data_IF_405500835006
#
_entry.id   IF_405500835006
#
_cell.length_a   1.000
_cell.length_b   1.000
_cell.length_c   1.000
_cell.angle_alpha   90.00
_cell.angle_beta   90.00
_cell.angle_gamma   90.00
#
_symmetry.space_group_name_H-M   'P 1'
#
loop_
_entity.id
_entity.type
_entity.pdbx_description
1 polymer ?
#
# COMPACT_ATOMS: atom_id res chain seq x y z
N UNK A 1 71.10 11.74 -32.67
CA UNK A 1 70.31 11.32 -33.35
C UNK A 1 69.42 11.31 -32.98
N UNK A 2 68.37 11.43 -33.01
CA UNK A 2 66.81 11.28 -32.91
C UNK A 2 66.51 9.77 -32.87
N UNK A 3 65.48 9.24 -32.21
CA UNK A 3 63.70 8.25 -32.46
C UNK A 3 63.48 8.85 -31.07
N UNK A 4 62.16 9.53 -31.34
CA UNK A 4 60.80 9.21 -30.20
C UNK A 4 60.39 7.91 -30.53
N UNK A 5 59.73 7.09 -28.91
CA UNK A 5 58.61 6.06 -29.51
C UNK A 5 57.93 6.36 -28.25
N UNK A 6 56.88 7.13 -28.21
CA UNK A 6 55.54 6.81 -27.57
C UNK A 6 55.15 5.53 -27.78
N UNK A 7 54.62 4.90 -26.79
CA UNK A 7 54.01 4.22 -26.80
C UNK A 7 52.82 4.14 -25.27
N UNK A 8 51.46 4.46 -25.93
CA UNK A 8 50.42 4.90 -25.17
C UNK A 8 50.29 3.05 -25.37
N UNK A 9 49.57 2.98 -23.65
CA UNK A 9 49.16 1.45 -23.36
C UNK A 9 47.75 2.26 -22.03
N UNK A 10 47.02 2.88 -22.22
CA UNK A 10 45.76 2.81 -21.44
C UNK A 10 45.00 1.88 -21.42
N UNK A 11 45.01 1.03 -20.40
CA UNK A 11 44.02 -0.26 -20.68
C UNK A 11 44.21 -1.13 -19.59
N UNK A 12 42.48 -0.94 -19.08
CA UNK A 12 42.52 -1.78 -17.85
C UNK A 12 41.65 -1.76 -16.47
N UNK A 13 40.69 -0.29 -16.76
CA UNK A 13 39.85 0.20 -15.68
C UNK A 13 38.66 -0.73 -16.13
N UNK A 14 38.71 -2.47 -15.73
CA UNK A 14 37.57 -3.09 -16.09
C UNK A 14 36.73 -2.52 -14.60
N UNK A 15 35.70 -1.51 -14.50
CA UNK A 15 35.14 -1.51 -13.70
C UNK A 15 34.17 -2.46 -14.25
N UNK A 16 34.08 -3.61 -13.64
CA UNK A 16 32.55 -4.62 -13.78
C UNK A 16 31.93 -4.24 -12.40
N UNK A 17 31.10 -3.06 -12.81
CA UNK A 17 29.74 -2.60 -12.26
C UNK A 17 28.85 -4.29 -12.00
N UNK A 18 29.50 -4.92 -11.71
CA UNK A 18 28.32 -5.84 -11.09
C UNK A 18 27.02 -5.21 -11.08
N UNK A 19 26.01 -4.62 -12.04
CA UNK A 19 24.72 -4.37 -11.47
C UNK A 19 24.41 -5.82 -10.61
N UNK A 20 24.51 -6.13 -9.54
CA UNK A 20 23.38 -6.80 -8.63
C UNK A 20 22.25 -6.35 -9.19
N UNK A 21 21.47 -7.47 -9.90
CA UNK A 21 20.17 -7.62 -10.38
C UNK A 21 19.17 -8.26 -9.34
N UNK A 22 19.65 -7.13 -8.42
CA UNK A 22 18.82 -7.61 -7.31
C UNK A 22 17.18 -7.97 -7.79
N UNK A 23 17.16 -9.21 -7.70
CA UNK A 23 15.41 -9.37 -8.39
C UNK A 23 14.31 -8.29 -8.07
N UNK A 24 14.30 -7.65 -8.88
CA UNK A 24 12.91 -6.78 -8.61
C UNK A 24 11.78 -7.58 -8.34
N UNK A 25 10.72 -7.18 -7.61
CA UNK A 25 9.60 -7.65 -7.66
C UNK A 25 9.15 -7.73 -9.02
N UNK A 26 8.75 -8.62 -9.62
CA UNK A 26 7.63 -8.14 -10.96
C UNK A 26 6.29 -7.60 -11.18
N UNK A 27 6.08 -6.55 -11.53
CA UNK A 27 4.55 -5.42 -11.59
C UNK A 27 3.55 -6.67 -11.57
N UNK A 28 2.58 -6.91 -10.75
CA UNK A 28 1.15 -7.74 -11.24
C UNK A 28 0.04 -7.16 -10.25
N UNK A 29 -1.10 -7.58 -10.31
CA UNK A 29 -2.20 -7.76 -10.23
C UNK A 29 -2.68 -9.22 -9.93
N UNK A 30 -3.36 -9.56 -8.29
CA UNK A 30 -3.89 -10.72 -8.22
C UNK A 30 -5.52 -10.08 -7.48
N UNK A 31 -6.56 -11.15 -7.41
CA UNK A 31 -7.43 -10.71 -7.07
C UNK A 31 -8.00 -12.55 -6.36
N UNK A 32 -8.61 -11.60 -5.29
CA UNK A 32 -9.43 -13.76 -4.64
C UNK A 32 -10.41 -12.97 -4.39
N UNK A 33 -11.40 -14.03 -4.30
CA UNK A 33 -13.15 -13.73 -3.45
C UNK A 33 -13.37 -15.12 -2.35
N UNK A 34 -12.50 -14.24 -1.31
CA UNK A 34 -12.78 -15.70 -0.40
C UNK A 34 -14.16 -16.27 0.06
N UNK A 35 -13.95 -17.48 0.43
CA UNK A 35 -15.24 -18.10 0.96
C UNK A 35 -16.06 -16.99 2.39
N UNK A 36 -15.96 -16.59 2.96
CA UNK A 36 -16.90 -15.07 3.85
C UNK A 36 -16.92 -14.10 2.94
N UNK A 37 -17.11 -14.17 1.39
CA UNK A 37 -17.50 -13.12 0.77
C UNK A 37 -16.82 -11.86 1.08
N UNK A 38 -15.76 -11.81 1.74
CA UNK A 38 -14.11 -10.67 1.38
C UNK A 38 -13.59 -10.81 -0.47
N UNK A 39 -13.76 -9.47 -0.39
CA UNK A 39 -12.51 -9.37 -1.40
C UNK A 39 -11.62 -8.97 -1.73
N UNK A 40 -10.27 -9.47 -1.95
CA UNK A 40 -9.00 -9.45 -1.60
C UNK A 40 -8.52 -8.74 -3.20
N UNK A 41 -7.75 -7.64 -3.14
CA UNK A 41 -6.66 -7.39 -4.18
C UNK A 41 -5.33 -7.06 -3.72
N UNK A 42 -4.51 -7.57 -4.20
CA UNK A 42 -3.12 -7.76 -4.39
C UNK A 42 -2.30 -7.19 -5.49
N UNK A 43 -1.44 -6.17 -5.01
CA UNK A 43 -0.57 -5.65 -6.13
C UNK A 43 0.66 -5.41 -5.84
N UNK A 44 1.48 -5.57 -6.86
CA UNK A 44 2.85 -4.87 -6.71
C UNK A 44 2.93 -3.58 -8.24
N UNK A 45 3.45 -2.96 -7.90
CA UNK A 45 3.58 -1.97 -9.09
C UNK A 45 4.91 -1.15 -8.38
N UNK A 46 5.79 -0.97 -9.49
CA UNK A 46 7.08 0.22 -9.39
C UNK A 46 7.68 0.18 -7.84
N UNK A 47 7.68 -1.07 -6.96
CA UNK A 47 8.23 -1.09 -5.62
C UNK A 47 6.72 -0.51 -4.65
N UNK A 48 6.09 -0.47 -4.92
CA UNK A 48 5.20 -0.23 -3.88
C UNK A 48 3.96 -1.88 -3.92
N UNK A 49 3.88 -2.21 -2.77
CA UNK A 49 3.66 -3.42 -2.59
C UNK A 49 1.84 -2.74 -2.28
N UNK A 50 1.10 -3.74 -2.54
CA UNK A 50 -0.63 -2.80 -1.94
C UNK A 50 -1.18 -4.37 -1.44
N UNK A 51 -2.14 -4.36 -0.74
CA UNK A 51 -2.82 -5.18 -0.42
C UNK A 51 -3.95 -4.40 -0.02
N UNK A 52 -5.22 -4.63 -1.06
CA UNK A 52 -7.07 -4.37 -0.44
C UNK A 52 -7.44 -5.12 -0.32
N UNK A 53 -8.44 -5.41 1.17
CA UNK A 53 -9.79 -6.58 1.46
C UNK A 53 -10.79 -5.30 1.53
N UNK A 54 -11.87 -5.79 0.63
CA UNK A 54 -13.40 -5.18 0.90
C UNK A 54 -14.40 -6.47 1.16
N UNK A 55 -15.05 -5.48 2.08
CA UNK A 55 -16.31 -6.20 2.51
C UNK A 55 -18.13 -5.14 2.32
N UNK A 56 -18.62 -5.76 1.28
CA UNK A 56 -19.81 -5.15 1.31
C UNK A 56 -21.07 -5.47 2.48
N UNK A 57 -22.61 -5.32 2.08
CA UNK A 57 -23.49 -5.38 2.74
C UNK A 57 -24.17 -6.66 3.55
N UNK A 58 -23.42 -7.92 2.29
CA UNK A 58 -23.97 -8.87 3.28
C UNK A 58 -22.85 -9.66 4.14
N UNK A 59 -21.23 -8.64 4.10
CA UNK A 59 -20.72 -9.17 5.34
C UNK A 59 -20.89 -8.00 6.41
N UNK A 60 -21.82 -7.57 6.91
CA UNK A 60 -21.64 -6.66 7.62
C UNK A 60 -21.28 -5.13 7.81
N UNK A 61 -21.28 -4.83 6.88
CA UNK A 61 -20.53 -3.17 6.36
C UNK A 61 -22.08 -2.39 5.36
N UNK A 62 -22.72 -1.71 5.82
CA UNK A 62 -23.80 -1.02 5.01
C UNK A 62 -23.50 0.20 4.35
N UNK A 63 -22.01 0.55 4.57
CA UNK A 63 -21.12 1.63 3.86
C UNK A 63 -20.16 1.22 3.07
N UNK A 64 -20.15 -0.55 3.28
CA UNK A 64 -18.77 -1.24 2.39
C UNK A 64 -17.48 -0.53 3.67
N UNK A 65 -16.68 -1.48 3.97
CA UNK A 65 -15.66 -1.13 4.20
C UNK A 65 -14.02 -1.91 3.78
N UNK A 66 -12.98 -0.88 3.87
CA UNK A 66 -12.05 -1.28 2.66
C UNK A 66 -10.78 -1.28 3.83
N UNK A 67 -10.16 -2.73 4.16
CA UNK A 67 -8.83 -2.61 4.77
C UNK A 67 -7.78 -1.97 3.76
N UNK A 68 -7.02 -0.89 3.34
CA UNK A 68 -5.79 -1.18 2.34
C UNK A 68 -4.45 -1.47 3.37
N UNK A 69 -3.42 -1.88 2.81
CA UNK A 69 -2.12 -2.11 3.88
C UNK A 69 -1.44 -1.78 2.64
N UNK A 70 -0.34 -0.98 2.27
CA UNK A 70 0.28 -0.09 1.45
C UNK A 70 1.74 -0.41 1.69
N UNK A 71 2.97 -0.91 1.31
CA UNK A 71 4.06 -1.00 1.72
C UNK A 71 4.69 -0.28 0.76
N UNK A 72 5.85 0.62 0.87
CA UNK A 72 7.04 1.63 0.27
C UNK A 72 8.67 1.38 1.27
N UNK A 73 8.97 0.33 0.29
CA UNK A 73 10.63 0.54 1.15
C UNK A 73 10.63 -0.25 2.64
N UNK A 74 10.66 0.32 3.51
CA UNK A 74 10.90 0.25 5.03
C UNK A 74 9.49 0.84 5.82
N UNK A 75 8.49 1.19 4.80
CA UNK A 75 6.94 1.44 5.71
C UNK A 75 6.48 1.03 4.99
N UNK A 76 5.42 0.44 6.32
CA UNK A 76 4.02 0.07 6.15
C UNK A 76 3.00 0.66 6.57
N UNK A 77 2.20 0.93 5.46
CA UNK A 77 0.92 2.15 5.97
C UNK A 77 -0.29 0.70 5.54
N UNK A 78 -1.32 1.21 7.08
CA UNK A 78 -2.61 0.81 7.14
C UNK A 78 -3.34 1.70 7.45
N UNK A 79 -4.53 1.50 6.16
CA UNK A 79 -5.48 2.21 5.78
C UNK A 79 -7.07 1.62 6.55
N UNK A 80 -8.47 2.12 6.79
CA UNK A 80 -9.37 1.84 7.49
C UNK A 80 -9.85 2.78 6.85
N UNK A 81 -10.86 2.92 5.37
CA UNK A 81 -11.74 3.56 4.47
C UNK A 81 -13.29 2.92 4.51
N UNK A 82 -13.88 3.75 4.62
CA UNK A 82 -15.44 3.37 4.22
C UNK A 82 -15.78 4.24 2.83
N UNK A 83 -16.65 3.55 2.04
CA UNK A 83 -17.31 4.21 1.08
C UNK A 83 -18.92 3.74 0.44
N UNK A 84 -19.06 3.36 -0.37
CA UNK A 84 -20.42 3.37 -0.84
C UNK A 84 -20.33 1.97 -1.55
N UNK A 85 -21.43 0.85 -1.22
CA UNK A 85 -20.92 -0.10 -2.04
C UNK A 85 -21.90 -0.30 -3.29
N UNK A 86 -21.44 -0.60 -4.67
CA UNK A 86 -21.77 0.06 -6.19
C UNK A 86 -21.93 -1.44 -6.37
N UNK A 87 -21.90 -2.61 -6.23
CA UNK A 87 -22.03 -3.68 -6.45
C UNK A 87 -21.75 -4.88 -5.36
N UNK A 88 -21.80 -5.97 -5.51
CA UNK A 88 -21.21 -7.35 -4.45
C UNK A 88 -20.01 -7.07 -3.89
N UNK A 89 -19.08 -7.04 -4.31
CA UNK A 89 -17.27 -6.63 -4.06
C UNK A 89 -17.15 -5.33 -4.48
N UNK A 90 -17.21 -4.43 -5.14
CA UNK A 90 -16.72 -2.98 -5.21
C UNK A 90 -17.57 -1.91 -4.37
N UNK A 91 -16.07 -1.29 -3.83
CA UNK A 91 -16.40 -0.19 -3.02
C UNK A 91 -15.44 1.21 -3.74
N UNK A 92 -16.52 2.25 -3.71
CA UNK A 92 -17.05 3.35 -3.89
C UNK A 92 -16.98 4.78 -3.25
N UNK A 93 -16.28 5.92 -3.82
CA UNK A 93 -16.20 7.23 -2.78
C UNK A 93 -15.64 7.40 -1.42
N UNK A 94 -14.57 6.02 -1.56
CA UNK A 94 -13.41 5.53 -0.23
C UNK A 94 -13.02 7.03 0.48
N UNK A 95 -13.35 6.98 1.36
CA UNK A 95 -13.33 8.13 2.55
C UNK A 95 -12.78 7.61 3.93
N UNK A 96 -11.02 8.18 4.52
CA UNK A 96 -10.21 7.75 5.54
C UNK A 96 -11.06 7.95 6.48
N UNK A 97 -11.48 6.51 7.23
CA UNK A 97 -11.87 6.98 8.87
C UNK A 97 -10.82 6.47 9.72
N UNK A 98 -9.37 5.39 9.84
CA UNK A 98 -8.51 5.48 10.28
C UNK A 98 -7.11 5.06 9.24
N UNK A 99 -5.95 5.27 10.19
CA UNK A 99 -5.05 5.20 9.37
C UNK A 99 -3.57 4.58 10.91
N UNK A 100 -2.71 3.71 10.27
CA UNK A 100 -1.80 3.41 11.01
C UNK A 100 -0.34 3.47 9.93
N UNK A 101 1.56 3.99 10.23
CA UNK A 101 2.43 3.98 9.82
C UNK A 101 3.30 3.55 10.71
N UNK A 102 3.68 2.44 10.37
CA UNK A 102 4.71 1.44 10.43
C UNK A 102 6.38 1.48 9.88
N UNK A 103 7.32 1.42 10.86
CA UNK A 103 8.54 1.46 10.03
C UNK A 103 8.92 0.18 10.83
N UNK A 104 8.61 -1.12 11.54
CA UNK A 104 8.93 -1.81 12.35
C UNK A 104 9.45 -3.15 10.97
N UNK A 105 10.82 -3.31 10.81
CA UNK A 105 11.17 -3.95 9.79
C UNK A 105 10.91 -5.87 9.50
N UNK A 106 9.97 -5.91 11.39
CA UNK A 106 9.42 -7.43 11.50
C UNK A 106 7.91 -7.49 10.93
N UNK A 107 7.26 -6.16 11.02
CA UNK A 107 5.78 -6.00 10.38
C UNK A 107 5.78 -6.07 9.02
N UNK A 108 7.06 -4.69 8.41
CA UNK A 108 6.88 -5.04 7.23
C UNK A 108 7.24 -6.36 6.18
N UNK A 109 8.04 -6.96 6.74
CA UNK A 109 8.77 -8.39 6.24
C UNK A 109 7.26 -9.48 6.30
N UNK A 110 6.49 -9.44 7.48
CA UNK A 110 5.48 -10.34 7.41
C UNK A 110 4.52 -9.82 6.46
N UNK A 111 4.47 -8.79 6.05
CA UNK A 111 3.63 -7.96 5.02
C UNK A 111 4.11 -8.61 4.21
N UNK A 112 5.32 -8.11 3.62
CA UNK A 112 5.53 -8.73 2.23
C UNK A 112 6.14 -10.06 2.01
N UNK A 113 5.57 -10.84 2.69
CA UNK A 113 5.90 -12.20 2.75
C UNK A 113 4.51 -13.05 2.55
N UNK A 114 3.65 -12.13 2.63
CA UNK A 114 1.85 -12.66 1.60
C UNK A 114 2.17 -12.74 0.20
N UNK A 115 2.67 -11.87 -0.19
CA UNK A 115 3.16 -11.65 -1.52
C UNK A 115 3.72 -12.70 -2.13
N UNK A 116 4.65 -13.74 -1.57
CA UNK A 116 5.61 -14.54 -2.24
C UNK A 116 5.42 -15.48 -3.16
N UNK A 117 4.33 -15.96 -2.53
CA UNK A 117 3.41 -16.94 -4.04
C UNK A 117 3.21 -16.16 -5.00
N UNK A 118 2.64 -14.71 -5.25
CA UNK A 118 2.06 -13.77 -6.05
C UNK A 118 3.50 -13.68 -7.17
N UNK A 119 4.41 -13.57 -6.79
CA UNK A 119 5.88 -12.97 -6.94
C UNK A 119 6.25 -14.29 -7.93
N UNK A 120 6.32 -15.29 -7.29
CA UNK A 120 6.74 -16.62 -8.35
C UNK A 120 5.73 -16.91 -9.31
N UNK A 121 4.48 -16.40 -9.07
CA UNK A 121 3.40 -16.98 -10.10
C UNK A 121 3.67 -15.74 -11.79
N UNK A 122 4.09 -14.72 -10.98
CA UNK A 122 4.15 -13.40 -11.58
C UNK A 122 5.88 -13.79 -12.53
N UNK A 123 6.63 -14.47 -11.80
CA UNK A 123 7.84 -15.15 -12.54
C UNK A 123 7.41 -15.65 -14.35
N UNK A 124 6.36 -16.46 -13.70
CA UNK A 124 6.22 -17.90 -14.56
C UNK A 124 5.35 -17.74 -15.81
N UNK A 125 4.19 -16.30 -15.50
CA UNK A 125 3.52 -16.14 -16.32
C UNK A 125 3.97 -15.27 -17.06
N UNK A 126 3.98 -15.39 -18.81
CA UNK A 126 4.21 -14.01 -19.84
C UNK A 126 3.61 -13.00 -19.27
N UNK A 127 3.80 -11.85 -19.33
CA UNK A 127 3.04 -10.35 -19.91
C UNK A 127 2.04 -10.65 -20.52
N UNK A 128 0.97 -10.03 -20.13
CA UNK A 128 -0.54 -10.05 -20.46
C UNK A 128 -1.19 -11.81 -20.71
N UNK A 129 -0.71 -12.37 -19.95
CA UNK A 129 -1.48 -13.78 -19.88
C UNK A 129 -2.31 -13.70 -18.62
N UNK A 130 -3.59 -14.52 -18.65
CA UNK A 130 -4.05 -14.91 -17.20
C UNK A 130 -4.37 -16.68 -17.08
N UNK A 131 -3.86 -16.13 -15.88
CA UNK A 131 -3.55 -17.88 -14.86
C UNK A 131 -4.58 -17.86 -14.75
N UNK A 132 -5.76 -18.72 -14.48
CA UNK A 132 -6.70 -19.07 -13.49
C UNK A 132 -6.60 -20.38 -12.50
N UNK A 133 -5.23 -20.76 -12.70
CA UNK A 133 -5.54 -22.23 -11.99
C UNK A 133 -5.21 -22.69 -10.25
N UNK A 134 -5.27 -20.93 -9.95
CA UNK A 134 -5.37 -21.40 -8.70
C UNK A 134 -7.20 -20.73 -8.44
N UNK A 135 -7.98 -21.82 -7.67
CA UNK A 135 -9.29 -21.38 -7.57
C UNK A 135 -9.79 -20.20 -7.20
N UNK A 136 -10.83 -19.50 -8.03
CA UNK A 136 -10.95 -17.80 -7.46
C UNK A 136 -10.07 -16.80 -8.02
N UNK A 137 -8.94 -17.14 -7.93
CA UNK A 137 -7.66 -15.69 -8.18
C UNK A 137 -7.71 -15.66 -9.27
N UNK A 138 -7.42 -14.23 -10.22
CA UNK A 138 -7.28 -13.71 -11.16
C UNK A 138 -6.19 -13.05 -11.30
N UNK A 139 -4.95 -13.48 -12.07
CA UNK A 139 -3.94 -12.57 -12.01
C UNK A 139 -3.85 -11.82 -13.20
N UNK A 140 -2.90 -10.77 -13.44
CA UNK A 140 -2.61 -9.78 -14.41
C UNK A 140 -1.27 -9.37 -13.77
N UNK A 141 0.11 -10.13 -15.18
CA UNK A 141 0.90 -8.77 -15.28
C UNK A 141 0.89 -7.88 -15.80
N UNK A 142 1.75 -6.83 -15.57
CA UNK A 142 1.54 -5.75 -15.50
C UNK A 142 2.96 -4.94 -15.94
N UNK A 143 2.92 -4.00 -17.46
CA UNK A 143 4.23 -3.64 -18.07
C UNK A 143 3.77 -1.93 -18.05
N UNK A 144 2.87 -1.04 -17.74
CA UNK A 144 2.72 0.26 -17.68
C UNK A 144 1.59 0.25 -16.28
N UNK A 145 1.91 1.62 -15.73
CA UNK A 145 0.53 2.03 -15.11
C UNK A 145 -0.61 2.09 -15.69
N UNK A 146 -0.64 2.56 -17.24
CA UNK A 146 -1.71 2.74 -17.65
C UNK A 146 -2.54 1.33 -17.50
N UNK A 147 -2.19 0.39 -17.57
CA UNK A 147 -2.94 -0.79 -17.40
C UNK A 147 -3.62 -1.11 -16.13
N UNK A 148 -3.05 -0.31 -15.13
CA UNK A 148 -3.56 -0.31 -13.68
C UNK A 148 -5.42 0.23 -13.98
N UNK A 149 -6.34 -0.54 -13.49
CA UNK A 149 -7.38 -0.17 -13.32
C UNK A 149 -7.84 1.36 -12.45
N UNK A 150 -8.38 1.85 -12.74
CA UNK A 150 -8.56 3.85 -12.68
C UNK A 150 -8.55 4.01 -10.67
N UNK A 151 -9.30 3.06 -10.30
CA UNK A 151 -9.96 2.65 -9.14
C UNK A 151 -8.70 2.20 -7.95
N UNK A 152 -7.52 1.49 -8.33
CA UNK A 152 -6.23 0.91 -7.96
C UNK A 152 -5.24 1.73 -8.10
N UNK A 153 -5.40 2.98 -8.73
CA UNK A 153 -4.16 3.69 -9.04
C UNK A 153 -4.15 4.47 -7.70
N UNK A 154 -4.75 5.17 -6.77
CA UNK A 154 -4.51 5.48 -5.83
C UNK A 154 -3.24 4.82 -4.89
N UNK A 155 -3.53 3.52 -4.62
CA UNK A 155 -2.63 2.63 -4.18
C UNK A 155 -1.56 2.46 -4.64
N UNK A 156 -0.66 2.78 -5.74
CA UNK A 156 0.86 3.01 -5.98
C UNK A 156 1.27 4.22 -5.73
N UNK A 157 0.47 5.29 -5.37
CA UNK A 157 0.26 6.66 -4.97
C UNK A 157 1.11 6.63 -3.17
N UNK A 158 2.10 5.77 -2.94
CA UNK A 158 2.27 6.15 -1.22
C UNK A 158 2.86 7.26 -0.63
N UNK A 159 3.08 7.75 -1.33
CA UNK A 159 3.12 9.19 -0.68
C UNK A 159 2.48 10.06 -0.51
N UNK A 160 1.30 10.25 -1.26
CA UNK A 160 -0.04 10.99 -1.62
C UNK A 160 -0.66 9.94 -0.18
N UNK A 161 -0.82 8.67 0.03
CA UNK A 161 -1.70 8.22 0.97
C UNK A 161 -0.88 8.04 2.68
N UNK A 162 0.55 8.52 2.51
CA UNK A 162 1.08 8.58 3.74
C UNK A 162 1.11 10.12 4.48
N UNK A 163 0.74 11.01 2.96
CA UNK A 163 0.23 12.66 3.81
C UNK A 163 -0.85 12.78 4.18
N UNK A 164 -1.52 11.79 3.64
CA UNK A 164 -3.32 11.89 4.10
C UNK A 164 -3.47 11.19 5.54
N UNK A 165 -2.80 10.73 5.76
CA UNK A 165 -2.55 9.48 6.96
C UNK A 165 -1.95 10.66 8.44
N UNK A 166 -0.78 11.46 7.38
CA UNK A 166 -0.49 12.43 8.54
C UNK A 166 -1.53 13.50 8.58
N UNK A 167 -2.53 13.88 7.83
CA UNK A 167 -3.05 14.79 7.64
C UNK A 167 -4.21 14.45 8.85
N UNK A 168 -4.68 13.42 8.98
CA UNK A 168 -5.71 12.74 9.36
C UNK A 168 -4.66 12.75 10.88
N UNK A 169 -4.01 12.34 11.81
CA UNK A 169 -4.24 11.82 12.93
C UNK A 169 -3.97 13.39 13.62
N UNK A 170 -3.13 14.59 12.43
CA UNK A 170 -2.67 16.02 13.27
C UNK A 170 -4.77 16.63 13.02
N UNK A 171 -5.42 15.95 12.50
CA UNK A 171 -7.16 16.77 12.80
C UNK A 171 -7.23 15.86 14.33
N UNK A 172 -7.41 14.43 14.13
CA UNK A 172 -7.75 14.03 15.67
C UNK A 172 -7.09 14.20 16.29
N UNK A 173 -5.75 14.64 16.32
CA UNK A 173 -5.13 15.14 17.89
C UNK A 173 -5.45 16.24 18.35
N UNK A 174 -6.01 17.27 17.32
CA UNK A 174 -6.66 18.83 17.30
C UNK A 174 -7.70 18.38 18.14
N UNK A 175 -8.93 17.80 17.63
CA UNK A 175 -9.61 17.31 17.86
C UNK A 175 -9.80 16.85 19.24
N UNK A 176 -9.08 16.08 19.61
CA UNK A 176 -9.22 15.22 21.24
C UNK A 176 -8.64 16.36 21.87
N UNK A 177 -7.52 17.27 21.86
CA UNK A 177 -7.25 18.59 22.34
C UNK A 177 -8.40 19.37 22.92
N UNK A 178 -9.25 19.83 22.08
CA UNK A 178 -9.73 20.79 22.47
C UNK A 178 -11.64 19.99 22.98
N UNK A 179 -11.28 19.19 22.58
CA UNK A 179 -12.80 18.37 23.70
C UNK A 179 -11.86 18.38 25.17
N UNK A 180 -10.22 17.84 25.14
CA UNK A 180 -10.40 17.74 26.73
C UNK A 180 -10.02 18.97 27.35
N UNK A 181 -10.35 20.29 26.64
CA UNK A 181 -10.31 21.73 27.09
C UNK A 181 -11.86 21.68 27.40
N UNK A 182 -12.86 21.75 26.73
CA UNK A 182 -14.16 21.77 27.01
C UNK A 182 -14.61 21.33 28.01
N UNK A 183 -14.06 20.17 28.59
CA UNK A 183 -14.49 19.08 29.86
C UNK A 183 -13.62 19.70 30.78
N UNK A 184 -12.84 20.04 30.33
CA UNK A 184 -12.12 21.12 31.90
C UNK A 184 -13.03 22.32 32.34
N UNK A 185 -13.33 22.97 31.25
CA UNK A 185 -13.42 24.16 31.74
C UNK A 185 -15.27 23.97 31.90
N UNK A 186 -15.97 23.19 31.86
CA UNK A 186 -16.74 22.53 31.74
C UNK A 186 -17.14 21.90 33.54
N UNK A 187 -16.44 21.17 33.84
CA UNK A 187 -15.73 21.01 35.46
C UNK A 187 -15.70 21.98 36.01
N UNK A 188 -14.55 22.61 36.34
CA UNK A 188 -14.35 24.10 37.11
C UNK A 188 -15.80 24.61 37.23
N UNK A 189 -16.71 24.74 36.39
CA UNK A 189 -18.14 25.55 36.37
C UNK A 189 -18.65 24.67 37.26
N UNK A 190 -18.69 23.27 37.09
CA UNK A 190 -19.54 22.60 38.24
C UNK A 190 -19.06 22.79 39.81
N UNK A 191 -17.79 23.05 39.80
CA UNK A 191 -17.11 22.75 40.96
C UNK A 191 -17.39 24.45 41.79
N UNK A 192 -17.46 25.57 41.27
CA UNK A 192 -18.29 26.41 41.52
C UNK A 192 -19.58 26.97 41.91
N UNK A 193 -20.32 26.06 41.07
CA UNK A 193 -22.13 26.26 41.48
C UNK A 193 -22.11 25.39 43.20
N UNK A 194 -21.53 24.43 43.47
CA UNK A 194 -21.77 23.44 44.18
C UNK A 194 -21.34 24.05 45.47
N UNK A 195 -20.70 24.89 45.39
CA UNK A 195 -19.31 25.29 47.16
C UNK A 195 -20.16 26.56 47.41
N UNK A 196 -21.24 27.47 46.87
CA UNK A 196 -22.22 28.29 47.23
C UNK A 196 -23.43 27.25 47.92
#
# INVERSE_FOLDING_TARGET
>A
MNTFSVKLYALGCLLTCLTAAGHRMPNFIAQDDLSDGQHEIRLHYNGVTGKQTSVGRQQGSESGLVLRQVSHHRHLLTLIMVGEVTDSTSVDGLSLRDCEITSDPTEVSLFLDTFKDDVETARNIPAGSWSGELHNVTFVHLDSESQLPEYLRPITHFRELRSQCKAHHRRVRKAVKARRQMEKSTHNQHTLTHSR
#
